data_IF_086069775225
#
_entry.id   IF_086069775225
#
_cell.length_a   1.000
_cell.length_b   1.000
_cell.length_c   1.000
_cell.angle_alpha   90.00
_cell.angle_beta   90.00
_cell.angle_gamma   90.00
#
_symmetry.space_group_name_H-M   'P 1'
#
loop_
_entity.id
_entity.type
_entity.pdbx_description
1 polymer ?
#
# COMPACT_ATOMS: atom_id res chain seq x y z
N UNK A 1 13.73 -16.43 -26.70
CA UNK A 1 13.27 -15.23 -27.96
C UNK A 1 11.27 -15.42 -27.29
N UNK A 2 10.77 -14.23 -27.52
CA UNK A 2 9.38 -13.87 -27.22
C UNK A 2 8.75 -13.67 -28.25
N UNK A 3 7.36 -14.34 -28.10
CA UNK A 3 6.19 -14.51 -29.10
C UNK A 3 5.22 -12.69 -28.97
N UNK A 4 4.82 -12.13 -30.20
CA UNK A 4 3.76 -11.25 -30.29
C UNK A 4 2.78 -11.71 -28.85
N UNK A 5 1.99 -12.46 -28.92
CA UNK A 5 1.06 -13.69 -28.31
C UNK A 5 1.43 -13.36 -26.79
N UNK A 6 2.80 -13.88 -26.55
CA UNK A 6 3.20 -14.14 -24.96
C UNK A 6 3.75 -12.71 -24.43
N UNK A 7 3.40 -11.45 -25.25
CA UNK A 7 4.06 -9.93 -24.97
C UNK A 7 2.31 -9.57 -24.68
N UNK A 8 1.63 -9.53 -25.36
CA UNK A 8 0.35 -9.19 -25.24
C UNK A 8 0.23 -9.88 -23.62
N UNK A 9 -0.16 -11.08 -24.17
CA UNK A 9 -0.50 -11.85 -22.42
C UNK A 9 0.04 -11.27 -21.03
N UNK A 10 1.29 -10.79 -21.32
CA UNK A 10 2.08 -10.24 -19.87
C UNK A 10 1.65 -8.85 -19.84
N UNK A 11 1.10 -8.23 -21.14
CA UNK A 11 0.61 -6.75 -20.83
C UNK A 11 -0.83 -6.82 -20.52
N UNK A 12 -1.83 -7.69 -20.52
CA UNK A 12 -3.00 -8.11 -20.56
C UNK A 12 -3.21 -7.96 -18.47
N UNK A 13 -2.54 -9.47 -18.57
CA UNK A 13 -1.85 -9.81 -16.90
C UNK A 13 -1.36 -8.61 -15.79
N UNK A 14 -0.62 -7.30 -16.69
CA UNK A 14 -0.31 -6.38 -15.84
C UNK A 14 -1.57 -5.35 -15.90
N UNK A 15 -2.04 -5.26 -16.76
CA UNK A 15 -2.82 -4.15 -16.48
C UNK A 15 -4.48 -4.58 -16.24
N UNK A 16 -4.54 -5.49 -16.04
CA UNK A 16 -5.89 -6.54 -15.18
C UNK A 16 -5.16 -6.05 -13.90
N UNK A 17 -4.11 -5.74 -13.54
CA UNK A 17 -3.92 -5.06 -11.79
C UNK A 17 -4.48 -4.13 -11.32
N UNK A 18 -4.86 -3.71 -10.10
CA UNK A 18 -5.49 -2.97 -10.09
C UNK A 18 -6.00 -2.99 -8.01
N UNK A 19 -5.33 -1.85 -7.55
CA UNK A 19 -5.70 -1.60 -6.35
C UNK A 19 -6.48 -1.50 -5.51
N UNK A 20 -7.73 -2.52 -6.15
CA UNK A 20 -9.00 -3.17 -5.87
C UNK A 20 -8.41 -4.48 -4.40
N UNK A 21 -7.61 -4.78 -4.80
CA UNK A 21 -7.29 -6.27 -4.42
C UNK A 21 -6.40 -5.86 -2.53
N UNK A 22 -5.95 -4.62 -3.27
CA UNK A 22 -5.34 -3.85 -1.17
C UNK A 22 -6.40 -3.61 -0.43
N UNK A 23 -7.30 -2.69 -1.27
CA UNK A 23 -8.53 -2.00 -0.69
C UNK A 23 -9.52 -3.36 0.70
N UNK A 24 -9.77 -4.23 -0.12
CA UNK A 24 -9.88 -5.42 0.70
C UNK A 24 -9.02 -6.10 1.33
N UNK A 25 -8.23 -6.36 0.90
CA UNK A 25 -7.27 -6.88 2.29
C UNK A 25 -7.19 -5.88 3.36
N UNK A 26 -6.94 -4.59 3.24
CA UNK A 26 -7.07 -3.32 4.32
C UNK A 26 -8.16 -3.62 4.86
N UNK A 27 -9.58 -3.79 4.24
CA UNK A 27 -10.78 -3.61 4.97
C UNK A 27 -11.06 -4.78 5.68
N UNK A 28 -10.45 -6.14 5.33
CA UNK A 28 -10.62 -7.45 6.33
C UNK A 28 -9.76 -7.29 7.56
N UNK A 29 -8.40 -6.89 7.11
CA UNK A 29 -7.77 -6.94 8.23
C UNK A 29 -8.25 -5.22 9.29
N UNK A 30 -9.30 -4.74 8.91
CA UNK A 30 -9.92 -3.66 10.18
C UNK A 30 -10.95 -4.40 10.47
N UNK A 31 -12.06 -5.60 10.16
CA UNK A 31 -12.93 -6.27 10.52
C UNK A 31 -12.41 -7.41 11.06
N UNK A 32 -11.57 -8.19 11.02
CA UNK A 32 -11.18 -9.41 11.28
C UNK A 32 -9.57 -9.44 11.93
N UNK A 33 -9.55 -8.93 13.29
CA UNK A 33 -8.18 -8.92 14.13
C UNK A 33 -7.43 -10.36 14.11
N UNK A 34 -7.80 -11.92 13.73
CA UNK A 34 -6.92 -12.82 13.71
C UNK A 34 -6.33 -12.70 12.49
N UNK A 35 -7.18 -12.17 11.33
CA UNK A 35 -6.54 -12.10 10.02
C UNK A 35 -5.63 -11.23 9.98
N UNK A 36 -5.76 -9.45 10.87
CA UNK A 36 -4.85 -8.20 10.84
C UNK A 36 -3.57 -9.33 11.45
N UNK A 37 -3.49 -9.78 12.79
CA UNK A 37 -2.36 -10.09 13.44
C UNK A 37 -1.69 -11.22 12.31
N UNK A 38 -2.35 -11.98 11.58
CA UNK A 38 -0.90 -12.91 10.71
C UNK A 38 -0.87 -11.83 9.23
N UNK A 39 -1.53 -10.92 8.70
CA UNK A 39 -1.28 -10.36 7.94
C UNK A 39 0.05 -8.94 8.30
N UNK A 40 0.13 -8.94 9.71
CA UNK A 40 1.32 -8.06 9.93
C UNK A 40 2.52 -9.09 10.50
N UNK A 41 2.59 -9.92 10.85
CA UNK A 41 3.21 -11.19 11.50
C UNK A 41 3.89 -11.99 9.83
N UNK A 42 3.49 -11.98 9.28
CA UNK A 42 3.55 -13.30 8.32
C UNK A 42 2.64 -12.54 6.79
N UNK A 43 3.07 -11.74 6.01
CA UNK A 43 2.04 -11.44 5.54
C UNK A 43 1.26 -12.38 3.89
N UNK A 44 2.59 -13.21 3.54
CA UNK A 44 2.63 -14.17 2.72
C UNK A 44 1.22 -15.11 2.04
N UNK A 45 1.00 -16.04 3.74
CA UNK A 45 0.00 -16.27 4.00
C UNK A 45 -1.46 -16.45 3.76
N UNK A 46 -1.29 -14.60 4.61
CA UNK A 46 -2.87 -13.96 4.58
C UNK A 46 -3.32 -13.23 3.36
N UNK A 47 -2.11 -13.11 2.88
CA UNK A 47 -2.50 -12.70 1.13
C UNK A 47 -3.04 -13.70 0.24
N UNK A 48 -2.50 -15.26 0.42
CA UNK A 48 -2.89 -16.00 -0.09
C UNK A 48 -4.48 -16.45 -0.10
N UNK A 49 -5.02 -16.15 0.86
CA UNK A 49 -6.37 -16.42 1.93
C UNK A 49 -6.83 -15.38 0.76
N UNK A 50 -6.50 -13.91 0.63
CA UNK A 50 -7.18 -13.22 -0.13
C UNK A 50 -7.45 -13.52 -1.67
N UNK A 51 -6.79 -14.27 -2.33
CA UNK A 51 -6.15 -14.39 -3.50
C UNK A 51 -4.57 -14.10 -4.49
N UNK A 52 -3.57 -13.13 -3.54
CA UNK A 52 -3.10 -13.05 -3.92
C UNK A 52 -1.84 -14.07 -3.91
N UNK A 53 -1.89 -14.95 -4.96
CA UNK A 53 -0.47 -15.53 -4.87
C UNK A 53 0.69 -15.71 -5.64
N UNK A 54 0.27 -14.46 -6.75
CA UNK A 54 1.61 -14.14 -7.37
C UNK A 54 3.16 -13.75 -6.68
N UNK A 55 3.06 -14.35 -5.87
CA UNK A 55 4.02 -13.55 -4.68
C UNK A 55 5.56 -14.98 -4.94
N UNK A 56 5.32 -15.71 -5.21
CA UNK A 56 6.19 -17.08 -5.07
C UNK A 56 7.73 -17.06 -5.76
N UNK A 57 8.07 -15.64 -6.96
CA UNK A 57 8.87 -15.38 -7.33
C UNK A 57 9.33 -13.77 -7.19
N UNK A 58 8.88 -13.25 -6.62
CA UNK A 58 8.96 -12.09 -6.41
C UNK A 58 9.31 -11.37 -4.60
N UNK A 59 9.73 -10.29 -4.43
CA UNK A 59 10.14 -9.59 -3.66
C UNK A 59 9.34 -10.44 -2.48
N UNK A 60 9.82 -10.13 -0.87
CA UNK A 60 8.93 -10.18 0.38
C UNK A 60 8.10 -8.87 0.60
N UNK A 61 6.91 -9.51 0.99
CA UNK A 61 5.94 -8.45 1.43
C UNK A 61 6.07 -8.38 2.36
N UNK A 62 6.45 -6.72 3.08
CA UNK A 62 6.41 -5.99 4.86
C UNK A 62 4.70 -5.43 4.57
N UNK A 63 3.90 -6.07 6.01
CA UNK A 63 3.01 -4.95 5.64
C UNK A 63 3.21 -4.00 7.18
N UNK A 64 2.99 -2.61 7.32
CA UNK A 64 3.67 -1.57 8.14
C UNK A 64 2.25 -1.30 8.56
N UNK A 65 1.77 -1.55 10.09
CA UNK A 65 0.87 -0.74 10.38
C UNK A 65 0.23 0.63 11.46
N UNK A 66 -0.38 1.30 10.59
CA UNK A 66 -0.50 2.80 11.08
C UNK A 66 -0.66 2.60 12.70
N UNK A 67 -0.21 3.08 13.64
CA UNK A 67 -1.09 3.46 15.18
C UNK A 67 -1.27 5.01 15.15
N UNK A 68 -1.81 5.34 16.71
CA UNK A 68 -2.02 6.72 16.78
C UNK A 68 -1.09 7.79 17.02
N UNK A 69 0.40 7.26 17.27
CA UNK A 69 1.50 7.85 17.25
C UNK A 69 2.67 7.73 16.01
N UNK A 70 1.74 6.70 15.10
CA UNK A 70 2.97 6.61 14.27
C UNK A 70 2.18 5.84 12.90
N UNK A 71 2.77 7.09 11.94
CA UNK A 71 2.09 6.94 10.38
C UNK A 71 3.60 6.80 9.23
N UNK A 72 3.37 5.73 8.68
CA UNK A 72 4.45 5.21 7.27
C UNK A 72 3.75 5.44 5.76
N UNK A 73 5.31 5.70 5.50
CA UNK A 73 4.93 6.57 3.50
C UNK A 73 5.87 5.33 2.98
N UNK A 74 5.55 4.78 2.14
CA UNK A 74 6.52 3.92 1.02
C UNK A 74 7.28 5.13 0.30
N UNK A 75 8.68 4.66 -0.59
CA UNK A 75 9.19 5.22 -1.48
C UNK A 75 9.76 3.90 -2.04
N UNK A 76 10.53 4.17 -2.96
CA UNK A 76 11.84 3.72 -3.84
C UNK A 76 12.56 4.80 -4.38
N UNK A 77 13.29 5.34 -3.58
CA UNK A 77 14.96 6.44 -3.76
C UNK A 77 15.11 6.58 -5.17
N UNK A 78 15.55 4.98 -5.14
CA UNK A 78 16.56 4.25 -6.24
C UNK A 78 15.63 4.19 -7.67
N UNK A 79 14.70 3.93 -7.68
CA UNK A 79 14.05 3.48 -8.94
C UNK A 79 12.23 3.60 -8.53
N UNK A 80 11.17 2.61 -8.42
CA UNK A 80 10.37 2.34 -8.61
C UNK A 80 9.41 1.63 -8.27
N UNK A 81 9.96 0.66 -6.96
CA UNK A 81 9.85 -0.68 -6.21
C UNK A 81 8.58 -0.46 -6.11
N UNK A 82 7.75 -1.35 -6.49
CA UNK A 82 6.14 -1.02 -5.60
C UNK A 82 5.29 -2.86 -5.17
N UNK A 83 4.53 -3.28 -4.48
CA UNK A 83 4.04 -4.14 -4.61
C UNK A 83 3.09 -4.32 -5.82
N UNK A 84 2.90 -4.58 -6.94
CA UNK A 84 2.20 -4.51 -8.69
C UNK A 84 1.73 -5.62 -8.20
N UNK A 85 1.79 -7.06 -7.52
CA UNK A 85 0.51 -7.87 -6.93
C UNK A 85 -0.37 -7.36 -6.17
N UNK A 86 -0.37 -6.15 -5.24
CA UNK A 86 -1.65 -5.77 -4.54
C UNK A 86 -2.28 -4.63 -5.15
N UNK A 87 -1.14 -3.81 -5.56
CA UNK A 87 -1.53 -2.29 -5.99
C UNK A 87 -1.65 -1.92 -7.22
N UNK A 88 -1.81 -2.97 -8.20
CA UNK A 88 -1.19 -2.64 -9.92
C UNK A 88 0.11 -1.91 -9.67
N UNK A 89 -0.34 -0.98 -10.88
CA UNK A 89 0.84 -0.03 -11.50
C UNK A 89 1.33 1.11 -10.75
N UNK A 90 2.61 1.33 -10.18
CA UNK A 90 2.72 2.12 -9.76
C UNK A 90 2.25 4.14 -10.20
N UNK A 91 1.91 5.12 -9.50
CA UNK A 91 1.58 6.01 -10.14
C UNK A 91 2.67 6.90 -10.60
N UNK A 92 2.17 7.73 -11.75
CA UNK A 92 3.53 8.73 -12.39
C UNK A 92 4.06 9.34 -11.12
N UNK A 93 3.71 9.91 -10.62
CA UNK A 93 4.16 10.56 -9.10
C UNK A 93 5.05 10.04 -8.40
N UNK A 94 4.94 8.72 -8.03
CA UNK A 94 6.04 7.90 -7.06
C UNK A 94 6.98 7.61 -7.95
N UNK A 95 7.56 7.43 -9.21
CA UNK A 95 8.59 7.46 -10.06
C UNK A 95 9.28 8.64 -9.95
N UNK A 96 8.64 9.82 -9.88
CA UNK A 96 9.28 11.26 -10.05
C UNK A 96 10.32 11.51 -9.09
N UNK A 97 11.12 12.58 -9.31
CA UNK A 97 12.33 13.00 -8.41
C UNK A 97 11.74 13.53 -7.22
N UNK A 98 10.94 14.27 -7.80
CA UNK A 98 10.24 14.89 -6.74
C UNK A 98 9.69 14.59 -5.59
N UNK A 99 8.94 13.39 -5.76
CA UNK A 99 8.71 12.45 -4.54
C UNK A 99 9.69 11.77 -4.25
N UNK A 100 10.64 11.21 -5.04
CA UNK A 100 11.96 10.38 -4.53
C UNK A 100 12.94 10.47 -3.87
N UNK A 101 13.44 11.91 -3.97
CA UNK A 101 14.25 12.69 -3.48
C UNK A 101 13.84 13.70 -2.10
N UNK A 102 12.92 13.88 -2.00
CA UNK A 102 12.14 14.77 -0.88
C UNK A 102 11.11 14.13 0.36
N UNK A 103 10.78 13.06 -0.25
CA UNK A 103 9.97 12.03 0.89
C UNK A 103 11.04 11.84 2.55
N UNK A 104 11.93 11.17 2.10
CA UNK A 104 13.22 10.63 2.86
C UNK A 104 13.62 12.04 3.60
N UNK A 105 13.62 13.74 3.15
CA UNK A 105 14.17 14.42 3.36
C UNK A 105 13.18 15.24 4.87
N UNK A 106 11.72 15.31 4.31
CA UNK A 106 10.87 16.44 4.43
C UNK A 106 9.83 15.59 4.27
N UNK A 107 9.36 14.19 4.69
CA UNK A 107 8.12 13.54 4.45
C UNK A 107 7.05 14.64 5.12
N UNK A 108 6.86 15.49 5.70
CA UNK A 108 5.65 16.30 6.19
C UNK A 108 5.42 17.10 5.10
N UNK A 109 5.95 17.82 4.50
CA UNK A 109 5.53 18.91 3.61
C UNK A 109 5.47 18.11 2.37
N UNK A 110 5.93 17.16 1.73
CA UNK A 110 5.31 15.97 0.73
C UNK A 110 4.46 15.48 1.15
N UNK A 111 4.08 14.91 2.54
CA UNK A 111 2.23 14.98 2.71
C UNK A 111 1.40 15.96 2.85
N UNK A 112 1.91 17.52 3.65
CA UNK A 112 1.32 18.17 2.92
C UNK A 112 0.95 18.66 1.53
N UNK A 113 1.75 18.42 0.45
CA UNK A 113 1.22 18.88 -1.09
C UNK A 113 0.32 17.93 -1.60
N UNK A 114 0.27 16.23 -0.61
CA UNK A 114 -0.70 15.76 -0.94
C UNK A 114 -2.02 15.95 -0.10
N UNK A 115 -2.11 16.85 0.68
CA UNK A 115 -3.46 16.99 1.70
C UNK A 115 -3.40 16.64 2.75
N UNK A 116 -2.51 15.50 3.25
CA UNK A 116 -2.47 15.10 4.55
C UNK A 116 -1.73 16.14 5.75
N UNK A 117 -1.87 16.50 6.72
CA UNK A 117 -1.29 17.40 8.03
C UNK A 117 -1.39 16.32 8.94
N UNK A 118 -0.25 16.31 9.48
CA UNK A 118 0.20 15.15 10.79
C UNK A 118 -0.07 16.21 11.63
N UNK A 119 -0.13 15.94 12.75
CA UNK A 119 0.55 16.49 14.32
C UNK A 119 1.73 16.61 14.32
N UNK A 120 2.45 17.27 15.20
CA UNK A 120 4.19 17.47 15.22
C UNK A 120 4.62 16.08 15.99
N UNK A 121 3.40 15.99 17.17
CA UNK A 121 3.82 14.49 17.84
C UNK A 121 3.73 12.96 16.94
N UNK A 122 2.99 13.17 15.73
CA UNK A 122 3.07 11.92 15.03
C UNK A 122 4.67 11.99 14.60
N UNK A 123 5.14 10.76 14.90
CA UNK A 123 6.23 9.91 14.34
C UNK A 123 5.98 9.34 12.85
N UNK A 124 7.11 9.38 11.62
CA UNK A 124 6.52 9.31 10.43
C UNK A 124 7.88 8.15 10.15
N UNK A 125 7.39 7.18 9.79
CA UNK A 125 8.38 5.98 8.89
C UNK A 125 8.52 6.24 7.77
N UNK A 126 9.46 6.43 7.21
CA UNK A 126 9.88 6.27 5.23
C UNK A 126 10.49 5.40 5.29
N UNK A 127 9.78 4.23 4.89
CA UNK A 127 10.07 3.20 3.99
C UNK A 127 10.45 3.13 2.78
N UNK A 128 12.00 2.97 2.50
CA UNK A 128 12.50 2.87 0.96
C UNK A 128 12.59 1.09 1.03
N UNK A 129 12.14 0.81 -0.24
CA UNK A 129 12.57 0.05 -0.66
C UNK A 129 13.51 -0.34 -1.55
N UNK A 130 14.34 -0.10 -1.12
CA UNK A 130 16.09 -1.10 -0.94
C UNK A 130 15.63 -2.43 -0.98
N UNK A 131 16.23 -3.32 -1.85
CA UNK A 131 16.25 -4.69 -2.14
C UNK A 131 14.94 -5.35 -2.48
N UNK A 132 14.53 -6.40 -2.16
CA UNK A 132 14.01 -7.39 -2.39
C UNK A 132 13.05 -7.05 -1.41
N UNK A 133 12.50 -6.08 -1.00
CA UNK A 133 10.95 -5.75 0.16
C UNK A 133 10.22 -4.70 -0.77
N UNK A 134 8.75 -5.51 -0.81
CA UNK A 134 7.50 -4.34 -1.28
C UNK A 134 6.52 -4.49 -0.04
N UNK A 135 6.86 -3.18 0.58
CA UNK A 135 5.66 -2.38 1.76
C UNK A 135 4.58 -2.30 1.18
N UNK A 136 3.55 -2.54 1.99
CA UNK A 136 1.82 -1.90 2.05
C UNK A 136 1.79 -1.37 3.29
N UNK A 137 1.29 -0.01 3.50
CA UNK A 137 0.48 0.37 4.45
C UNK A 137 -0.72 0.03 4.62
N UNK A 138 -0.86 -0.53 5.88
CA UNK A 138 -1.92 -0.99 6.56
C UNK A 138 -2.48 0.35 7.53
N UNK A 139 -3.29 1.19 6.99
CA UNK A 139 -3.67 2.27 7.71
C UNK A 139 -4.97 2.10 9.04
N UNK A 140 -4.83 3.06 9.71
CA UNK A 140 -6.02 3.57 11.03
C UNK A 140 -6.89 3.25 10.47
N UNK A 141 -8.30 2.39 11.11
CA UNK A 141 -9.88 2.36 10.66
C UNK A 141 -10.45 3.76 11.07
N UNK A 142 -10.81 4.30 9.82
CA UNK A 142 -11.17 6.26 10.35
C UNK A 142 -12.55 5.55 11.50
N UNK A 143 -12.89 6.76 12.53
CA UNK A 143 -13.88 6.68 13.12
C UNK A 143 -15.01 7.31 12.56
N UNK A 144 -15.98 6.43 12.98
CA UNK A 144 -17.94 7.12 12.52
C UNK A 144 -17.79 5.66 11.42
N UNK A 145 -17.17 4.79 11.61
CA UNK A 145 -17.37 3.43 10.61
C UNK A 145 -17.42 1.78 11.91
N UNK A 146 -18.08 2.12 12.72
CA UNK A 146 -17.99 0.73 13.63
C UNK A 146 -18.68 -0.39 12.93
N UNK A 147 -20.12 0.59 12.33
CA UNK A 147 -21.35 -0.45 12.35
C UNK A 147 -21.03 -1.25 10.41
N UNK A 148 -20.19 -0.54 9.62
CA UNK A 148 -20.01 -1.00 8.27
C UNK A 148 -19.11 -2.01 7.70
N UNK A 149 -19.91 -2.37 6.98
CA UNK A 149 -19.23 -3.93 6.39
C UNK A 149 -18.00 -3.67 5.64
N UNK A 150 -17.29 -5.22 5.43
CA UNK A 150 -15.64 -4.78 5.23
C UNK A 150 -16.11 -4.10 3.45
N UNK A 151 -17.35 -4.57 2.70
CA UNK A 151 -17.20 -3.92 1.29
C UNK A 151 -17.22 -2.23 1.56
N UNK A 152 -18.18 -1.91 2.48
CA UNK A 152 -18.12 -0.11 2.62
C UNK A 152 -17.05 0.47 2.89
N UNK A 153 -15.62 -0.60 3.95
CA UNK A 153 -14.91 0.07 4.06
C UNK A 153 -13.70 0.05 3.02
N UNK A 154 -14.12 -0.78 2.34
CA UNK A 154 -12.78 -1.25 1.26
C UNK A 154 -12.79 0.53 0.23
N UNK A 155 -14.28 0.49 0.17
CA UNK A 155 -14.43 1.73 -0.74
C UNK A 155 -14.04 3.27 -0.09
N UNK A 156 -13.35 2.77 1.39
CA UNK A 156 -12.48 4.00 1.68
C UNK A 156 -10.67 4.15 1.69
N UNK A 157 -11.06 2.62 1.23
CA UNK A 157 -9.07 2.50 0.87
C UNK A 157 -8.87 2.43 -0.71
N UNK A 158 -7.65 3.97 -0.61
CA UNK A 158 -7.57 4.33 -1.76
C UNK A 158 -6.19 3.65 -2.08
N UNK A 159 -5.57 3.53 -3.27
CA UNK A 159 -3.87 3.55 -3.30
C UNK A 159 -2.98 4.29 -2.73
N UNK A 160 -3.33 5.69 -2.96
CA UNK A 160 -2.56 6.39 -1.98
C UNK A 160 -2.45 6.73 -0.49
N UNK A 161 -4.09 5.86 0.20
CA UNK A 161 -3.57 5.58 1.70
C UNK A 161 -2.78 4.39 1.20
N UNK A 162 -2.69 3.41 0.78
CA UNK A 162 -1.56 2.53 1.18
C UNK A 162 -0.80 2.16 0.56
N UNK A 163 -0.36 3.42 -0.10
CA UNK A 163 1.50 4.08 0.30
C UNK A 163 1.45 4.93 1.32
N UNK A 164 0.80 5.02 2.21
CA UNK A 164 0.58 6.63 3.06
C UNK A 164 0.80 7.54 3.04
N UNK A 165 0.56 8.56 1.96
CA UNK A 165 0.24 10.02 1.23
C UNK A 165 -0.89 10.26 1.74
N UNK A 166 -2.04 9.10 2.04
CA UNK A 166 -3.29 9.97 1.86
C UNK A 166 -3.86 9.09 3.37
N UNK A 167 -4.56 9.88 3.93
CA UNK A 167 -5.41 9.13 5.15
C UNK A 167 -6.65 8.69 4.78
N UNK A 168 -7.12 7.51 5.61
CA UNK A 168 -8.93 7.12 5.18
C UNK A 168 -9.59 8.35 6.14
N UNK A 169 -10.74 8.25 5.37
CA UNK A 169 -12.01 9.34 6.35
C UNK A 169 -13.05 8.83 5.69
N UNK A 170 -13.91 8.49 6.82
CA UNK A 170 -15.16 8.81 6.58
C UNK A 170 -16.19 10.12 6.19
N UNK A 171 -17.09 10.21 5.42
CA UNK A 171 -17.77 11.43 4.88
C UNK A 171 -18.44 12.04 6.35
#
# INVERSE_FOLDING_TARGET
VLTADAIQTQIDEMDSRTPVAGSRIIARAWTDEAYRARLIADPKPALAEMGVTKLDHNPEVKVVADTADRHHVIVCTLCSCYPRVILGMPPAWYKKRAYRSRVVKEPRQVLAEFGTELPDSMTIEVHDSTADLRYLVLPMRPEGTDDWSADQLAELVTRDIMIGVRLPKAA
#
